data_IF_667968691004
#
_entry.id   IF_667968691004
#
_cell.length_a   1.000
_cell.length_b   1.000
_cell.length_c   1.000
_cell.angle_alpha   90.00
_cell.angle_beta   90.00
_cell.angle_gamma   90.00
#
_symmetry.space_group_name_H-M   'P 1'
#
loop_
_entity.id
_entity.type
_entity.pdbx_description
1 polymer ?
#
# COMPACT_ATOMS: atom_id res chain seq x y z
N UNK A 1 -16.89 -7.64 13.34
CA UNK A 1 -16.73 -8.82 12.75
C UNK A 1 -17.35 -9.58 11.67
N UNK A 2 -18.38 -8.62 11.05
CA UNK A 2 -18.72 -8.69 9.76
C UNK A 2 -17.87 -8.19 8.72
N UNK A 3 -17.06 -6.75 8.62
CA UNK A 3 -16.73 -6.29 7.84
C UNK A 3 -15.28 -6.89 7.13
N UNK A 4 -14.57 -7.60 8.06
CA UNK A 4 -13.64 -8.63 7.41
C UNK A 4 -13.66 -9.40 6.62
N UNK A 5 -15.28 -9.87 6.44
CA UNK A 5 -15.56 -11.15 5.73
C UNK A 5 -15.90 -10.40 4.63
N UNK A 6 -16.75 -9.17 4.41
CA UNK A 6 -16.96 -8.56 3.25
C UNK A 6 -15.93 -8.02 2.62
N UNK A 7 -14.86 -7.35 3.32
CA UNK A 7 -13.51 -6.96 2.77
C UNK A 7 -12.48 -7.89 2.10
N UNK A 8 -13.10 -9.39 2.05
CA UNK A 8 -11.83 -10.72 1.82
C UNK A 8 -12.53 -11.47 0.45
N UNK A 9 -14.01 -10.46 0.15
CA UNK A 9 -14.54 -10.61 -1.56
C UNK A 9 -14.58 -9.34 -2.03
N UNK A 10 -13.81 -8.48 -1.92
CA UNK A 10 -13.37 -7.16 -2.74
C UNK A 10 -12.24 -7.64 -3.30
N UNK A 11 -12.02 -7.73 -4.58
CA UNK A 11 -11.13 -7.84 -5.45
C UNK A 11 -11.17 -6.87 -6.35
N UNK A 12 -9.89 -6.55 -6.78
CA UNK A 12 -9.29 -5.63 -7.65
C UNK A 12 -9.21 -6.13 -9.18
N UNK A 13 -9.91 -5.42 -10.11
CA UNK A 13 -9.92 -5.88 -11.42
C UNK A 13 -10.10 -4.62 -12.35
N UNK A 14 -9.27 -4.33 -13.40
CA UNK A 14 -9.24 -3.47 -14.04
C UNK A 14 -9.14 -1.76 -13.71
N UNK A 15 -8.24 -2.24 -12.27
CA UNK A 15 -7.95 -0.83 -11.64
C UNK A 15 -9.33 -0.51 -10.58
N UNK A 16 -10.38 -1.31 -10.81
CA UNK A 16 -11.42 -0.81 -9.67
C UNK A 16 -11.88 -1.94 -9.07
N UNK A 17 -11.69 -1.90 -7.58
CA UNK A 17 -12.62 -2.45 -6.99
C UNK A 17 -14.11 -3.24 -6.77
N UNK A 18 -13.76 -4.59 -7.17
CA UNK A 18 -14.95 -5.22 -7.79
C UNK A 18 -15.56 -5.88 -7.10
N UNK A 19 -16.67 -6.32 -6.59
CA UNK A 19 -17.35 -7.71 -5.87
C UNK A 19 -18.31 -8.36 -6.76
N UNK A 20 -18.07 -10.04 -6.75
CA UNK A 20 -18.57 -10.45 -7.79
C UNK A 20 -20.52 -11.14 -7.32
N UNK A 21 -20.60 -11.28 -8.63
CA UNK A 21 -22.34 -12.21 -8.41
C UNK A 21 -22.52 -12.88 -7.72
N UNK A 22 -21.73 -13.88 -7.30
CA UNK A 22 -21.90 -14.63 -6.51
C UNK A 22 -21.64 -14.47 -5.05
N UNK A 23 -20.71 -14.04 -4.95
CA UNK A 23 -20.43 -13.20 -3.52
C UNK A 23 -21.60 -12.39 -3.00
N UNK A 24 -22.00 -11.33 -3.59
CA UNK A 24 -23.24 -10.66 -3.43
C UNK A 24 -24.38 -11.59 -3.52
N UNK A 25 -24.49 -12.39 -4.45
CA UNK A 25 -25.87 -13.03 -4.03
C UNK A 25 -25.87 -14.16 -2.52
N UNK A 26 -24.39 -14.62 -2.08
CA UNK A 26 -24.14 -14.91 -1.14
C UNK A 26 -25.00 -13.99 0.32
N UNK A 27 -24.13 -12.87 0.52
CA UNK A 27 -23.66 -11.43 1.11
C UNK A 27 -25.36 -11.33 0.95
N UNK A 28 -26.38 -11.44 0.19
CA UNK A 28 -27.55 -11.20 0.22
C UNK A 28 -28.62 -12.38 0.61
N UNK A 29 -28.18 -13.43 0.72
CA UNK A 29 -28.92 -14.54 0.99
C UNK A 29 -30.29 -14.89 -0.13
N UNK A 30 -29.48 -14.49 -1.50
CA UNK A 30 -30.06 -15.07 -2.64
C UNK A 30 -29.34 -15.72 -3.38
N UNK A 31 -29.95 -16.84 -4.23
CA UNK A 31 -29.65 -17.38 -5.55
C UNK A 31 -28.75 -16.20 -6.29
N UNK A 32 -28.11 -16.57 -6.94
CA UNK A 32 -27.05 -15.35 -7.74
C UNK A 32 -27.79 -15.65 -9.05
N UNK A 33 -28.76 -16.50 -10.03
CA UNK A 33 -29.34 -16.49 -10.49
C UNK A 33 -30.31 -15.32 -10.52
N UNK A 34 -31.38 -15.53 -9.52
CA UNK A 34 -31.84 -14.18 -9.02
C UNK A 34 -31.37 -12.85 -8.81
N UNK A 35 -30.25 -12.45 -8.27
CA UNK A 35 -29.40 -11.32 -8.69
C UNK A 35 -29.22 -10.72 -10.45
N UNK A 36 -28.80 -11.92 -10.86
CA UNK A 36 -28.59 -11.91 -12.39
C UNK A 36 -30.02 -11.58 -13.08
N UNK A 37 -31.21 -12.58 -12.81
CA UNK A 37 -32.41 -11.72 -13.24
C UNK A 37 -32.77 -10.52 -13.11
N UNK A 38 -32.54 -9.81 -11.90
CA UNK A 38 -33.13 -8.76 -11.83
C UNK A 38 -32.23 -7.48 -12.11
N UNK A 39 -30.82 -7.78 -12.30
CA UNK A 39 -30.11 -6.67 -12.96
C UNK A 39 -30.76 -6.98 -14.43
N UNK A 40 -30.68 -7.75 -15.25
CA UNK A 40 -31.12 -8.27 -16.50
C UNK A 40 -32.59 -7.51 -16.61
N UNK A 41 -33.61 -7.41 -15.73
CA UNK A 41 -34.68 -7.04 -15.84
C UNK A 41 -34.57 -4.74 -15.68
N UNK A 42 -33.57 -4.01 -15.28
CA UNK A 42 -33.27 -3.35 -14.63
C UNK A 42 -32.18 -2.86 -15.61
N UNK A 43 -31.18 -3.15 -16.93
CA UNK A 43 -30.52 -3.03 -16.91
C UNK A 43 -29.93 -1.31 -17.86
N UNK A 44 -30.88 -0.80 -17.72
CA UNK A 44 -30.77 0.58 -17.98
C UNK A 44 -30.13 1.30 -16.60
N UNK A 45 -30.18 0.65 -15.33
CA UNK A 45 -29.79 1.30 -14.63
C UNK A 45 -28.21 0.70 -14.06
N UNK A 46 -27.60 0.11 -14.93
CA UNK A 46 -26.73 -0.70 -14.46
C UNK A 46 -25.55 -0.73 -16.42
N UNK A 47 -25.05 0.86 -15.91
CA UNK A 47 -23.98 1.23 -17.29
C UNK A 47 -22.70 0.34 -17.38
N UNK A 48 -21.56 0.36 -17.72
CA UNK A 48 -20.56 -0.52 -17.45
C UNK A 48 -19.84 0.10 -16.86
N UNK A 49 -19.88 1.26 -16.14
CA UNK A 49 -18.77 1.63 -15.14
C UNK A 49 -19.65 1.25 -13.67
N UNK A 50 -20.94 1.00 -13.90
CA UNK A 50 -21.44 0.16 -12.43
C UNK A 50 -20.98 -1.16 -12.56
N UNK A 51 -20.83 -1.64 -13.62
CA UNK A 51 -20.89 -3.49 -13.75
C UNK A 51 -20.39 -3.78 -14.73
N UNK A 52 -19.92 -4.86 -14.69
CA UNK A 52 -19.30 -5.47 -16.40
C UNK A 52 -19.10 -7.02 -15.67
N UNK A 53 -18.80 -7.62 -17.30
CA UNK A 53 -18.93 -9.58 -17.20
C UNK A 53 -17.31 -9.17 -17.38
N UNK A 54 -16.66 -10.54 -17.02
CA UNK A 54 -15.29 -10.81 -16.60
C UNK A 54 -14.90 -11.51 -17.85
N UNK A 55 -13.55 -10.83 -18.45
CA UNK A 55 -13.69 -11.75 -19.47
C UNK A 55 -12.47 -13.13 -19.24
N UNK A 56 -12.47 -14.49 -19.32
CA UNK A 56 -11.83 -15.56 -19.25
C UNK A 56 -10.35 -15.41 -18.38
N UNK A 57 -9.35 -14.94 -19.42
CA UNK A 57 -8.49 -14.62 -18.74
C UNK A 57 -8.49 -14.23 -17.24
N UNK A 58 -9.28 -13.03 -16.72
CA UNK A 58 -9.57 -12.19 -15.96
C UNK A 58 -9.91 -12.95 -14.35
N UNK A 59 -10.92 -13.94 -14.92
CA UNK A 59 -11.53 -14.88 -14.32
C UNK A 59 -10.20 -15.62 -13.59
N UNK A 60 -9.60 -16.80 -14.67
CA UNK A 60 -8.73 -17.52 -14.50
C UNK A 60 -7.73 -16.88 -13.53
N UNK A 61 -7.17 -15.35 -13.62
CA UNK A 61 -5.71 -14.86 -12.69
C UNK A 61 -6.56 -14.59 -11.46
N UNK A 62 -8.14 -14.28 -11.16
CA UNK A 62 -8.40 -13.96 -9.97
C UNK A 62 -8.29 -15.48 -8.90
N UNK A 63 -8.98 -16.37 -10.15
CA UNK A 63 -9.20 -17.77 -9.54
C UNK A 63 -7.80 -17.94 -8.90
N UNK A 64 -6.84 -18.62 -9.66
CA UNK A 64 -5.51 -18.45 -9.18
C UNK A 64 -4.70 -18.13 -7.79
N UNK A 65 -5.32 -17.05 -7.98
CA UNK A 65 -4.70 -16.23 -7.07
C UNK A 65 -5.29 -16.79 -4.96
N UNK A 66 -6.91 -17.09 -5.55
CA UNK A 66 -7.57 -17.80 -4.11
C UNK A 66 -7.88 -19.02 -4.14
N UNK A 67 -6.89 -19.43 -5.11
CA UNK A 67 -6.36 -21.16 -4.62
C UNK A 67 -8.08 -22.20 -5.16
N UNK A 68 -8.74 -21.36 -5.63
CA UNK A 68 -10.01 -22.04 -5.90
C UNK A 68 -10.00 -23.86 -7.15
N UNK A 69 -11.04 -24.61 -5.98
CA UNK A 69 -10.63 -25.60 -7.30
C UNK A 69 -11.14 -26.29 -8.39
N UNK A 70 -10.35 -26.74 -9.88
CA UNK A 70 -10.61 -26.53 -10.82
C UNK A 70 -11.87 -27.95 -10.91
N UNK A 71 -12.62 -28.14 -9.54
CA UNK A 71 -13.68 -29.11 -10.38
C UNK A 71 -15.50 -28.23 -10.73
N UNK A 72 -15.16 -27.83 -11.95
CA UNK A 72 -16.35 -27.46 -12.26
C UNK A 72 -16.25 -25.80 -12.90
N UNK A 73 -16.14 -25.95 -14.21
CA UNK A 73 -15.90 -24.87 -15.44
C UNK A 73 -17.32 -24.14 -15.25
N UNK A 74 -17.01 -22.71 -14.54
CA UNK A 74 -18.91 -22.11 -14.73
C UNK A 74 -19.08 -22.16 -16.01
N UNK A 75 -20.59 -22.51 -16.68
CA UNK A 75 -21.15 -22.24 -17.89
C UNK A 75 -20.97 -20.53 -18.29
N UNK A 76 -21.00 -20.05 -17.14
CA UNK A 76 -21.44 -18.53 -17.81
C UNK A 76 -20.67 -17.72 -16.41
N UNK A 77 -19.64 -16.58 -17.43
CA UNK A 77 -19.01 -15.90 -16.47
C UNK A 77 -19.85 -14.82 -15.74
N UNK A 78 -18.75 -14.74 -14.64
CA UNK A 78 -20.01 -13.94 -13.24
C UNK A 78 -19.48 -12.25 -14.05
N UNK A 79 -20.57 -11.55 -13.18
CA UNK A 79 -20.81 -10.55 -13.12
C UNK A 79 -19.70 -9.89 -12.24
N UNK A 80 -18.80 -8.64 -12.64
CA UNK A 80 -18.18 -7.82 -11.45
C UNK A 80 -19.28 -6.59 -10.98
N UNK A 81 -19.27 -6.13 -9.99
CA UNK A 81 -20.04 -5.15 -9.63
C UNK A 81 -19.31 -4.11 -8.73
N UNK A 82 -19.40 -2.82 -9.27
CA UNK A 82 -18.24 -1.59 -8.86
C UNK A 82 -19.00 -0.98 -7.51
N UNK A 83 -18.69 -0.40 -6.91
CA UNK A 83 -19.11 0.43 -5.45
C UNK A 83 -20.30 0.36 -5.53
N UNK A 84 -20.43 1.65 -7.32
CA UNK A 84 -21.69 2.03 -7.78
C UNK A 84 -23.18 0.99 -8.11
N UNK A 85 -22.44 0.02 -8.65
CA UNK A 85 -23.14 -1.24 -9.12
C UNK A 85 -23.54 -1.73 -7.68
N UNK A 86 -22.81 -1.97 -6.87
CA UNK A 86 -23.91 -2.63 -5.47
C UNK A 86 -24.69 -1.29 -4.89
N UNK A 87 -24.06 -0.52 -4.82
CA UNK A 87 -25.45 1.10 -4.54
C UNK A 87 -26.55 0.54 -5.02
N UNK A 88 -26.46 0.52 -6.15
CA UNK A 88 -27.71 0.25 -7.42
C UNK A 88 -28.30 -0.53 -7.11
N UNK A 89 -27.97 -2.11 -6.78
CA UNK A 89 -28.19 -3.14 -6.44
C UNK A 89 -29.61 -2.73 -5.04
N UNK A 90 -29.40 -1.81 -4.17
CA UNK A 90 -30.24 -1.87 -3.43
C UNK A 90 -31.37 -1.01 -3.78
N UNK A 91 -31.87 -0.54 -5.03
CA UNK A 91 -33.17 0.10 -5.89
C UNK A 91 -33.34 -0.63 -6.14
N UNK A 92 -32.77 -2.44 -6.40
CA UNK A 92 -33.37 -3.28 -7.35
C UNK A 92 -33.92 -4.75 -6.12
N UNK A 93 -32.99 -5.05 -5.39
CA UNK A 93 -33.50 -5.66 -4.23
C UNK A 93 -33.93 -5.23 -3.03
N UNK A 94 -35.33 -5.45 -2.62
CA UNK A 94 -35.86 -4.55 -1.49
C UNK A 94 -36.29 -5.80 -0.59
N UNK A 95 -35.48 -6.44 -0.26
CA UNK A 95 -35.59 -7.44 1.34
C UNK A 95 -34.30 -7.00 2.23
N UNK A 96 -35.63 -6.86 3.25
CA UNK A 96 -34.71 -6.09 4.57
C UNK A 96 -33.11 -6.65 4.50
N UNK A 97 -32.99 -8.02 4.30
CA UNK A 97 -31.11 -8.53 4.29
C UNK A 97 -30.76 -7.54 3.18
N UNK A 98 -31.23 -7.79 2.29
CA UNK A 98 -30.43 -7.21 1.33
C UNK A 98 -30.40 -5.62 1.36
N UNK A 99 -31.10 -5.12 2.07
CA UNK A 99 -30.69 -3.54 2.15
C UNK A 99 -29.68 -3.53 3.51
N UNK A 100 -29.84 -3.95 4.08
CA UNK A 100 -29.01 -3.99 5.94
C UNK A 100 -27.66 -4.83 4.99
N UNK A 101 -27.24 -5.39 4.42
CA UNK A 101 -26.26 -5.96 3.45
C UNK A 101 -25.55 -5.12 2.92
N UNK A 102 -26.31 -4.23 2.19
CA UNK A 102 -26.71 -3.41 1.06
C UNK A 102 -25.04 -2.31 1.62
N UNK A 103 -25.69 -2.02 2.72
CA UNK A 103 -25.38 -0.47 3.43
C UNK A 103 -23.67 -0.99 4.24
N UNK A 104 -23.68 -2.65 4.58
CA UNK A 104 -22.49 -3.16 5.19
C UNK A 104 -21.51 -3.25 4.15
N UNK A 105 -22.07 -3.39 2.70
CA UNK A 105 -20.87 -3.35 1.49
C UNK A 105 -20.47 -2.11 1.07
N UNK A 106 -21.19 -1.21 0.82
CA UNK A 106 -21.02 0.37 0.64
C UNK A 106 -19.85 1.00 1.48
N UNK A 107 -20.18 0.87 2.82
CA UNK A 107 -19.26 0.87 4.30
C UNK A 107 -17.85 0.45 3.99
N UNK A 108 -17.92 -1.03 3.77
CA UNK A 108 -16.45 -1.50 3.70
C UNK A 108 -15.60 -1.04 2.33
N UNK A 109 -16.56 -0.15 0.97
CA UNK A 109 -15.96 0.05 0.24
C UNK A 109 -15.17 1.43 0.30
N UNK A 110 -16.14 1.97 1.27
CA UNK A 110 -15.56 3.17 1.71
C UNK A 110 -14.65 3.05 2.32
N UNK A 111 -14.47 2.85 3.51
CA UNK A 111 -13.63 2.42 4.19
C UNK A 111 -11.79 1.62 3.47
N UNK A 112 -12.30 1.00 2.83
CA UNK A 112 -11.10 0.22 1.96
C UNK A 112 -10.52 1.58 1.25
N UNK A 113 -11.58 2.74 0.65
CA UNK A 113 -10.82 3.75 -0.39
C UNK A 113 -10.34 4.69 1.18
N UNK A 114 -10.56 4.80 1.76
CA UNK A 114 -9.82 5.42 3.18
C UNK A 114 -8.41 5.34 3.82
N UNK A 115 -8.43 3.70 3.59
CA UNK A 115 -7.26 3.19 3.73
C UNK A 115 -6.30 3.58 2.47
N UNK A 116 -6.34 3.40 1.37
CA UNK A 116 -6.01 3.40 0.63
C UNK A 116 -5.14 5.32 0.47
N UNK A 117 -6.11 5.41 0.50
CA UNK A 117 -5.60 7.36 0.69
C UNK A 117 -4.75 7.78 1.46
N UNK A 118 -5.03 6.81 2.99
CA UNK A 118 -3.87 7.07 3.90
C UNK A 118 -2.85 6.29 3.73
N UNK A 119 -2.62 5.33 3.12
CA UNK A 119 -1.47 4.67 2.40
C UNK A 119 -0.81 5.77 1.78
N UNK A 120 -1.14 6.62 1.11
CA UNK A 120 -0.22 7.30 0.19
C UNK A 120 0.37 8.55 0.91
N UNK A 121 -0.20 8.97 1.63
CA UNK A 121 0.36 9.94 2.60
C UNK A 121 1.46 9.54 3.77
N UNK A 122 1.05 8.24 4.09
CA UNK A 122 2.47 8.08 4.99
C UNK A 122 3.44 7.35 4.30
N UNK A 123 3.14 6.87 2.97
CA UNK A 123 4.51 6.60 1.61
C UNK A 123 5.23 7.97 1.98
N UNK A 124 4.73 9.05 1.60
CA UNK A 124 5.56 10.31 1.66
C UNK A 124 5.93 10.66 3.18
N UNK A 125 4.93 10.48 3.77
CA UNK A 125 6.05 10.46 5.72
C UNK A 125 7.05 9.72 5.75
N UNK A 126 7.56 8.21 5.28
CA UNK A 126 8.20 7.46 5.42
C UNK A 126 9.56 8.27 4.38
N UNK A 127 9.12 8.76 3.17
CA UNK A 127 9.95 9.48 2.79
C UNK A 127 10.96 10.61 2.99
N UNK A 128 9.97 11.40 3.50
CA UNK A 128 10.46 12.85 4.00
C UNK A 128 11.36 12.14 5.78
N UNK A 129 10.91 10.89 6.37
CA UNK A 129 12.01 10.86 7.71
C UNK A 129 13.04 10.40 7.26
N UNK A 130 13.24 9.54 5.91
CA UNK A 130 14.13 8.58 5.53
C UNK A 130 15.20 10.12 5.11
N UNK A 131 14.90 10.52 4.15
CA UNK A 131 15.79 11.88 3.70
C UNK A 131 16.19 12.60 4.85
N UNK A 132 15.31 13.08 5.93
CA UNK A 132 16.09 13.65 7.21
C UNK A 132 16.87 12.81 7.66
N UNK A 133 17.25 11.32 7.78
CA UNK A 133 17.95 10.73 8.33
C UNK A 133 19.21 10.44 7.90
N UNK A 134 19.19 10.85 6.69
CA UNK A 134 20.47 10.52 5.73
C UNK A 134 20.83 11.50 5.76
N UNK A 135 20.04 13.04 5.56
CA UNK A 135 20.83 14.83 6.14
C UNK A 135 21.43 14.67 7.34
N UNK A 136 21.27 13.95 8.00
CA UNK A 136 21.51 14.05 9.52
C UNK A 136 22.74 13.25 9.60
N UNK A 137 22.98 11.93 9.16
CA UNK A 137 23.97 11.55 8.89
C UNK A 137 25.51 12.10 7.74
N UNK A 138 25.10 12.48 6.92
CA UNK A 138 25.23 13.22 6.04
C UNK A 138 26.67 14.30 6.92
N UNK A 139 25.74 14.93 7.55
CA UNK A 139 26.35 15.59 8.78
C UNK A 139 26.99 15.44 9.69
N UNK A 140 26.88 14.42 10.37
CA UNK A 140 27.41 13.65 11.49
C UNK A 140 29.00 13.42 10.47
N UNK A 141 28.59 12.63 9.61
CA UNK A 141 30.25 12.38 8.55
C UNK A 141 31.26 13.50 8.19
N UNK A 142 30.51 14.51 8.04
CA UNK A 142 31.33 15.90 7.88
C UNK A 142 32.37 16.16 9.25
N UNK A 143 31.33 16.09 10.37
CA UNK A 143 31.07 16.40 11.77
C UNK A 143 32.45 15.68 11.98
N UNK A 144 32.69 14.43 11.68
CA UNK A 144 33.42 13.46 12.67
C UNK A 144 34.45 13.77 11.65
N UNK A 145 34.45 13.92 10.72
CA UNK A 145 35.62 14.29 9.60
C UNK A 145 36.62 15.31 9.68
N UNK A 146 35.75 16.15 10.15
CA UNK A 146 36.52 17.64 10.87
C UNK A 146 37.49 17.27 12.19
N UNK A 147 36.59 16.39 13.02
CA UNK A 147 37.59 15.98 14.20
C UNK A 147 38.07 15.32 13.77
N UNK A 148 38.69 14.15 13.35
CA UNK A 148 39.59 13.41 13.06
C UNK A 148 40.68 14.21 12.43
N UNK A 149 40.67 15.15 11.41
CA UNK A 149 41.32 16.21 10.88
C UNK A 149 42.22 17.18 11.95
N UNK A 150 41.12 17.49 13.10
CA UNK A 150 41.62 18.44 13.96
C UNK A 150 42.37 17.67 15.05
N UNK A 151 42.55 16.23 15.17
CA UNK A 151 42.97 15.41 16.15
C UNK A 151 44.49 15.10 15.70
N UNK A 152 44.50 14.99 14.15
CA UNK A 152 45.94 14.82 13.39
C UNK A 152 46.63 15.55 13.31
N UNK A 153 46.68 16.87 13.37
CA UNK A 153 46.85 17.74 13.52
C UNK A 153 47.50 18.12 14.46
N UNK A 154 46.62 17.86 15.77
CA UNK A 154 46.97 18.33 17.16
C UNK A 154 48.16 16.96 17.20
N UNK A 155 47.99 15.89 16.94
CA UNK A 155 48.96 14.82 16.95
C UNK A 155 50.03 14.95 16.60
N UNK A 156 50.09 15.29 15.09
CA UNK A 156 51.32 15.94 14.30
C UNK A 156 52.07 17.48 14.99
N UNK A 157 51.47 18.34 15.39
CA UNK A 157 51.94 19.73 15.95
C UNK A 157 53.15 19.02 17.71
N UNK A 158 52.49 17.97 17.96
CA UNK A 158 52.71 17.56 19.92
C UNK A 158 53.90 17.40 18.97
N UNK A 159 54.02 16.12 18.13
CA UNK A 159 55.15 15.70 17.68
C UNK A 159 56.43 16.48 16.91
N UNK A 160 56.35 17.40 16.49
CA UNK A 160 57.16 18.37 16.09
C UNK A 160 57.62 19.16 17.18
N UNK A 161 56.74 19.53 18.17
CA UNK A 161 57.35 20.39 19.07
C UNK A 161 57.96 19.42 20.28
N UNK A 162 58.07 18.16 20.39
CA UNK A 162 59.11 17.22 20.52
C UNK A 162 60.47 17.38 20.35
N UNK A 163 60.78 16.99 19.16
CA UNK A 163 61.65 16.78 18.22
C UNK A 163 62.21 18.42 17.40
N UNK A 164 61.72 19.30 17.77
CA UNK A 164 62.20 20.64 18.28
C UNK A 164 62.51 21.11 19.48
N UNK A 165 62.15 20.73 20.70
CA UNK A 165 62.84 20.16 22.23
C UNK A 165 64.18 20.07 22.10
N UNK A 166 63.79 18.53 21.60
CA UNK A 166 64.95 17.40 21.36
C UNK A 166 66.07 18.36 20.68
N UNK A 167 65.68 18.69 19.12
CA UNK A 167 66.80 19.56 18.58
C UNK A 167 67.07 20.72 18.96
N UNK A 168 66.50 21.54 19.92
CA UNK A 168 67.52 22.25 21.08
C UNK A 168 67.77 22.46 22.48
N UNK A 169 67.93 21.23 22.71
CA UNK A 169 68.79 20.64 23.57
C UNK A 169 69.63 20.06 23.33
N UNK A 170 69.70 19.27 21.69
CA UNK A 170 71.21 18.91 21.26
C UNK A 170 71.85 19.82 20.63
N UNK A 171 71.58 20.92 20.56
CA UNK A 171 72.09 22.18 19.75
C UNK A 171 73.94 22.14 20.09
N UNK A 172 74.47 22.23 19.98
CA UNK A 172 76.16 22.56 20.67
C UNK A 172 76.42 24.32 20.53
N UNK A 173 76.49 24.76 21.72
CA UNK A 173 76.37 26.03 22.15
C UNK A 173 77.81 26.38 21.78
N UNK A 174 77.37 27.70 21.05
CA UNK A 174 78.49 28.21 20.04
C UNK A 174 78.57 29.47 21.51
N UNK A 175 80.20 29.39 22.42
CA UNK A 175 80.46 30.44 23.22
C UNK A 175 81.57 31.55 22.41
N UNK A 176 81.50 32.35 22.74
CA UNK A 176 82.62 33.22 21.68
C UNK A 176 84.05 33.28 23.13
N UNK A 177 84.88 32.95 23.25
CA UNK A 177 86.09 32.58 23.84
C UNK A 177 86.55 33.51 24.57
#
# INVERSE_FOLDING_TARGET
MQLTFIQQRIYEVREQRVMMDYDLAHLYQIETKRLKEAVRRNRNRFPEDFMFELAKEEYDLLRSQFATSNRGGRRYMPFAFTEHGVAMLASVLNSDKAIEMNIAIVRAFIALRELALYRGDFLQQLQSLRNDLHHRIDVHDAQLSQIYEALEKMLNTEAEKKAREEAWNNRKRVGYK
#
